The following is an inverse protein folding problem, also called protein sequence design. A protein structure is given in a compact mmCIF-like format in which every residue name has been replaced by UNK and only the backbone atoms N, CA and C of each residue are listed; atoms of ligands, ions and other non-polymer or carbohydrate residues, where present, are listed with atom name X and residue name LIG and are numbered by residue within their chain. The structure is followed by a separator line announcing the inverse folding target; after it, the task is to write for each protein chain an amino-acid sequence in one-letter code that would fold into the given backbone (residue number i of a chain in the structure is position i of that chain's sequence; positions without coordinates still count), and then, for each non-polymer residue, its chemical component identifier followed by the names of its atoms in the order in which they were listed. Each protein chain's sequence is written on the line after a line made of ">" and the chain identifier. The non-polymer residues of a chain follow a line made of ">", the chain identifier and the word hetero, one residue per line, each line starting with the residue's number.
data_IF_948986472026
#
_entry.id   IF_948986472026
#
_cell.length_a   1.000
_cell.length_b   1.000
_cell.length_c   1.000
_cell.angle_alpha   90.00
_cell.angle_beta   90.00
_cell.angle_gamma   90.00
#
_symmetry.space_group_name_H-M   'P 1'
#
loop_
_entity.id
_entity.type
_entity.pdbx_description
1 polymer ?
#
# COMPACT_ATOMS: atom_id res chain seq x y z
N UNK A 1 -7.78 -9.67 16.43
CA UNK A 1 -7.64 -9.23 15.62
C UNK A 1 -6.12 -9.63 14.73
N UNK A 2 -5.85 -9.26 13.39
CA UNK A 2 -5.54 -9.28 13.09
C UNK A 2 -4.40 -8.71 13.20
N UNK A 3 -2.76 -8.10 13.70
CA UNK A 3 -2.66 -6.78 14.23
C UNK A 3 -1.85 -6.03 13.04
N UNK A 4 -1.55 -6.79 11.63
CA UNK A 4 -1.33 -5.98 10.75
C UNK A 4 -2.49 -5.15 10.16
N UNK A 5 -3.86 -5.71 10.07
CA UNK A 5 -4.91 -4.87 9.25
C UNK A 5 -5.10 -4.07 10.47
N UNK A 6 -5.57 -3.83 11.82
CA UNK A 6 -5.35 -2.57 12.29
C UNK A 6 -4.20 -1.62 12.13
N UNK A 7 -3.00 -1.97 12.14
CA UNK A 7 -1.70 -0.78 12.09
C UNK A 7 -2.00 -0.21 10.68
N UNK A 8 -2.48 -1.01 9.64
CA UNK A 8 -2.52 -0.86 8.25
C UNK A 8 -3.70 0.22 7.87
N UNK A 9 -4.35 0.00 8.65
CA UNK A 9 -5.65 0.73 9.12
C UNK A 9 -5.80 2.11 9.67
N UNK A 10 -5.00 1.76 10.39
CA UNK A 10 -4.97 3.15 11.57
C UNK A 10 -4.25 3.88 10.37
N UNK A 11 -2.69 3.53 9.73
CA UNK A 11 -1.61 4.50 9.31
C UNK A 11 -2.62 4.89 7.89
N UNK A 12 -3.46 4.41 7.45
CA UNK A 12 -4.21 4.73 6.55
C UNK A 12 -5.15 5.83 6.98
N UNK A 13 -6.00 5.62 8.09
CA UNK A 13 -6.66 6.88 8.14
C UNK A 13 -5.37 7.91 8.59
N UNK A 14 -4.74 7.83 9.44
CA UNK A 14 -3.78 8.98 9.84
C UNK A 14 -3.23 10.00 8.49
N UNK A 15 -3.30 9.30 7.37
CA UNK A 15 -2.68 9.98 6.29
C UNK A 15 -3.52 10.97 5.43
N UNK A 16 -5.11 10.56 5.72
CA UNK A 16 -6.17 11.17 5.75
C UNK A 16 -6.78 12.34 6.55
N UNK A 17 -6.37 11.99 7.94
CA UNK A 17 -6.69 12.76 8.67
C UNK A 17 -5.86 14.01 9.40
N UNK A 18 -4.39 13.68 9.59
CA UNK A 18 -4.12 14.85 9.99
C UNK A 18 -2.43 14.90 8.76
N UNK A 19 -1.82 16.11 9.28
CA UNK A 19 -0.46 16.60 8.67
C UNK A 19 -1.13 17.18 7.41
N UNK A 20 -0.50 17.67 6.42
CA UNK A 20 -0.88 18.21 5.18
C UNK A 20 -1.11 17.57 4.20
N UNK A 21 -0.78 17.76 2.69
CA UNK A 21 -0.95 17.97 1.47
C UNK A 21 -0.19 16.65 1.15
N UNK A 22 0.68 16.55 1.64
CA UNK A 22 1.92 15.41 1.31
C UNK A 22 1.82 14.38 2.30
N UNK A 23 1.42 13.79 2.83
CA UNK A 23 1.20 12.51 3.73
C UNK A 23 1.25 10.96 3.04
N UNK A 24 1.97 10.45 3.31
CA UNK A 24 2.13 9.34 2.89
C UNK A 24 2.77 7.88 4.22
N UNK A 25 2.01 6.96 3.75
CA UNK A 25 2.69 5.44 4.58
C UNK A 25 3.17 4.46 3.33
N UNK A 26 4.33 4.16 3.92
CA UNK A 26 4.98 3.03 3.54
C UNK A 26 4.54 1.81 4.18
N UNK A 27 4.30 0.55 3.30
CA UNK A 27 3.80 -0.86 4.47
C UNK A 27 5.21 -1.96 3.73
N UNK A 28 6.58 -2.06 4.66
CA UNK A 28 7.43 -3.16 4.03
C UNK A 28 6.82 -4.18 4.75
N UNK A 29 6.66 -5.26 3.79
CA UNK A 29 6.54 -6.65 4.07
C UNK A 29 8.14 -7.63 4.59
N UNK A 30 9.09 -7.50 2.99
CA UNK A 30 10.08 -7.49 3.55
C UNK A 30 11.08 -6.77 2.77
N UNK A 31 12.18 -6.28 3.23
CA UNK A 31 13.52 -4.66 3.05
C UNK A 31 14.02 -5.72 2.38
N UNK A 32 14.51 -7.07 2.17
CA UNK A 32 15.50 -7.80 1.87
C UNK A 32 15.11 -8.45 0.21
N UNK A 33 13.97 -8.27 0.13
CA UNK A 33 13.33 -8.44 -1.04
C UNK A 33 13.00 -6.93 -1.73
N UNK A 34 12.78 -5.73 -1.16
CA UNK A 34 11.97 -4.74 -1.51
C UNK A 34 10.48 -4.81 -1.64
N UNK A 35 9.87 -5.86 -1.22
CA UNK A 35 8.36 -5.83 -0.88
C UNK A 35 7.75 -4.75 -0.18
N UNK A 36 7.30 -3.76 -0.59
CA UNK A 36 6.28 -3.09 0.26
C UNK A 36 5.25 -2.23 -1.09
N UNK A 37 4.10 -1.41 -0.31
CA UNK A 37 2.99 -1.30 -0.69
C UNK A 37 2.98 0.23 -0.05
N UNK A 38 2.74 1.38 -0.88
CA UNK A 38 2.91 2.55 -0.35
C UNK A 38 1.28 3.08 -1.13
N UNK A 39 1.00 4.27 0.49
CA UNK A 39 -0.06 5.03 0.19
C UNK A 39 0.04 6.81 0.09
N UNK A 40 -0.47 7.30 -0.80
CA UNK A 40 -0.60 8.69 -0.73
C UNK A 40 -1.55 9.83 -0.25
N UNK A 41 -2.30 10.92 0.14
CA UNK A 41 -3.19 11.27 0.92
C UNK A 41 -2.67 12.52 1.10
N UNK A 42 -4.12 13.24 1.03
CA UNK A 42 -4.24 14.50 2.10
C UNK A 42 -4.86 14.53 3.55
N UNK A 43 -4.43 15.69 4.36
CA UNK A 43 -5.67 15.82 5.32
C UNK A 43 -6.92 16.68 4.60
N UNK A 44 -7.92 15.82 5.31
CA UNK A 44 -9.11 15.95 4.81
C UNK A 44 -10.08 15.38 3.60
N UNK A 45 -9.23 14.50 2.62
CA UNK A 45 -9.03 14.18 1.25
C UNK A 45 -9.78 12.60 1.87
N UNK A 46 -10.64 12.26 0.77
CA UNK A 46 -11.33 11.20 0.95
C UNK A 46 -10.39 10.06 -0.27
N UNK A 47 -9.58 10.48 -1.01
CA UNK A 47 -8.67 10.05 -2.24
C UNK A 47 -7.48 9.19 -1.49
N UNK A 48 -7.41 8.15 -1.85
CA UNK A 48 -6.52 7.16 -1.77
C UNK A 48 -5.38 6.80 -2.79
N UNK A 49 -3.87 7.60 -3.31
CA UNK A 49 -3.58 6.60 -4.43
C UNK A 49 -2.55 5.65 -3.46
N UNK A 50 -2.33 4.46 -4.20
CA UNK A 50 -1.53 3.83 -3.54
C UNK A 50 -0.52 2.93 -4.71
N UNK A 51 -0.01 2.31 -4.31
CA UNK A 51 1.26 1.41 -5.28
C UNK A 51 1.65 0.32 -4.87
N UNK A 52 1.60 -0.69 -5.78
CA UNK A 52 2.10 -2.07 -4.98
C UNK A 52 3.38 -1.98 -6.31
N UNK A 53 4.79 -2.56 -5.41
CA UNK A 53 6.20 -2.06 -5.88
C UNK A 53 6.09 -3.31 -7.31
N UNK A 54 6.75 -2.62 -8.23
CA UNK A 54 6.84 -3.58 -9.38
C UNK A 54 8.01 -4.47 -9.30
N UNK A 55 8.64 -5.25 -10.93
CA UNK A 55 9.84 -6.13 -10.99
C UNK A 55 10.90 -4.82 -11.07
N UNK A 56 10.55 -3.31 -11.68
CA UNK A 56 11.52 -2.75 -11.63
C UNK A 56 12.20 -2.19 -10.22
N UNK A 57 12.11 -2.47 -9.06
CA UNK A 57 12.04 -1.88 -8.66
C UNK A 57 12.33 -2.84 -7.06
N UNK A 58 11.98 -4.15 -7.64
CA UNK A 58 12.36 -5.49 -6.65
C UNK A 58 14.18 -6.16 -7.12
N UNK A 59 14.84 -6.55 -5.91
CA UNK A 59 15.95 -7.04 -6.05
C UNK A 59 16.47 -8.08 -7.04
N UNK A 60 17.05 -8.03 -7.47
CA UNK A 60 17.90 -9.53 -8.61
C UNK A 60 17.02 -10.66 -7.85
N UNK A 61 16.66 -11.29 -8.44
CA UNK A 61 16.21 -12.98 -8.34
C UNK A 61 14.50 -13.44 -7.24
N UNK A 62 13.92 -11.87 -6.92
CA UNK A 62 12.78 -11.67 -6.47
C UNK A 62 11.39 -11.28 -7.27
N UNK A 63 11.73 -11.10 -8.48
CA UNK A 63 10.88 -10.62 -10.03
C UNK A 63 9.30 -11.28 -9.33
N UNK A 64 8.52 -10.66 -9.72
CA UNK A 64 7.42 -10.80 -10.13
C UNK A 64 6.98 -11.88 -11.12
N UNK A 65 6.90 -13.30 -10.92
CA UNK A 65 6.41 -14.13 -12.45
C UNK A 65 5.01 -13.93 -12.66
N UNK A 66 4.43 -14.28 -14.07
CA UNK A 66 3.30 -13.75 -14.77
C UNK A 66 2.34 -14.34 -14.32
N UNK A 67 2.34 -15.25 -12.84
CA UNK A 67 1.26 -15.19 -12.40
C UNK A 67 0.85 -14.14 -10.69
N UNK A 68 1.97 -13.70 -10.39
CA UNK A 68 1.94 -12.91 -9.51
C UNK A 68 1.59 -11.53 -10.21
N UNK A 69 1.91 -11.06 -11.38
CA UNK A 69 1.51 -9.94 -12.16
C UNK A 69 0.38 -9.95 -12.57
N UNK A 70 -0.71 -11.14 -12.70
CA UNK A 70 -1.94 -11.46 -13.16
C UNK A 70 -2.84 -11.46 -11.82
N UNK A 71 -2.05 -11.97 -10.98
CA UNK A 71 -2.97 -11.92 -9.50
C UNK A 71 -3.13 -10.16 -8.86
N UNK A 72 -2.02 -9.30 -9.49
CA UNK A 72 -2.55 -8.07 -8.90
C UNK A 72 -3.63 -6.95 -10.01
N UNK A 73 -3.30 -7.89 -11.16
CA UNK A 73 -4.23 -7.08 -12.03
C UNK A 73 -6.30 -7.51 -11.77
N UNK A 74 -6.10 -8.95 -10.97
CA UNK A 74 -6.99 -9.61 -10.71
C UNK A 74 -7.31 -8.88 -9.43
N UNK A 75 -7.02 -8.30 -8.69
CA UNK A 75 -6.85 -7.46 -7.06
C UNK A 75 -7.10 -5.63 -7.25
N UNK A 76 -7.11 -6.19 -8.88
CA UNK A 76 -7.87 -4.48 -9.75
C UNK A 76 -6.29 -3.34 -9.29
N UNK A 77 -5.13 -4.00 -9.22
CA UNK A 77 -4.19 -2.78 -9.68
C UNK A 77 -3.92 -2.99 -10.95
N UNK A 78 -3.76 -1.27 -11.26
CA UNK A 78 -3.01 -1.30 -12.51
C UNK A 78 -2.21 -1.43 -12.87
N UNK A 79 -1.82 -1.70 -14.27
CA UNK A 79 0.00 -2.54 -14.69
C UNK A 79 0.74 -1.04 -14.26
N UNK A 80 1.90 -0.60 -14.13
CA UNK A 80 2.67 0.13 -14.73
C UNK A 80 2.95 1.06 -16.15
N UNK A 81 2.73 2.51 -15.85
CA UNK A 81 2.53 3.03 -17.04
C UNK A 81 3.74 4.30 -17.29
N UNK A 82 4.19 4.90 -17.97
CA UNK A 82 4.75 5.34 -18.18
C UNK A 82 5.59 6.88 -17.01
N UNK A 83 4.33 7.03 -16.90
CA UNK A 83 4.51 8.00 -15.06
C UNK A 83 4.44 7.32 -13.84
N UNK A 84 4.42 6.13 -13.92
CA UNK A 84 3.78 5.10 -12.94
C UNK A 84 4.64 3.76 -12.94
N UNK A 85 6.07 3.61 -12.18
CA UNK A 85 6.58 2.64 -12.47
C UNK A 85 6.13 1.29 -12.24
N UNK A 86 5.14 1.54 -10.88
CA UNK A 86 4.59 0.43 -10.04
C UNK A 86 3.03 0.01 -10.37
N UNK A 87 2.81 -0.55 -10.01
CA UNK A 87 1.41 -0.98 -10.22
C UNK A 87 0.63 -0.13 -9.06
N UNK A 88 -0.51 0.37 -9.55
CA UNK A 88 -1.18 1.41 -8.96
C UNK A 88 -2.40 1.25 -8.72
N UNK A 89 -3.56 2.42 -8.18
CA UNK A 89 -4.77 2.39 -8.07
C UNK A 89 -5.14 3.38 -7.18
N UNK A 90 -5.76 3.80 -7.82
CA UNK A 90 -6.64 5.17 -6.49
C UNK A 90 -7.99 4.51 -5.71
N UNK A 91 -8.06 4.85 -4.79
CA UNK A 91 -9.71 4.54 -3.89
C UNK A 91 -9.89 6.43 -3.21
N UNK A 92 -11.40 5.77 -3.05
CA UNK A 92 -12.17 7.11 -2.85
C UNK A 92 -13.02 6.58 -1.20
N UNK A 93 -12.29 6.34 -0.27
CA UNK A 93 -12.79 5.65 0.85
C UNK A 93 -13.22 7.52 1.59
N UNK A 94 -14.62 7.16 2.48
CA UNK A 94 -15.01 7.82 3.79
C UNK A 94 -15.26 7.74 4.47
N UNK A 95 -15.49 6.22 4.56
CA UNK A 95 -15.85 5.82 5.78
C UNK A 95 -14.76 4.33 6.29
N UNK A 96 -14.86 4.45 7.55
CA UNK A 96 -13.73 3.66 8.51
C UNK A 96 -13.83 2.18 8.00
N UNK A 97 -14.86 1.19 7.46
CA UNK A 97 -15.45 -0.07 6.98
C UNK A 97 -14.34 0.02 5.45
N UNK A 98 -14.51 1.19 4.68
CA UNK A 98 -13.66 1.05 3.08
C UNK A 98 -12.03 0.97 3.55
N UNK A 99 -12.20 2.04 4.64
CA UNK A 99 -10.41 1.90 5.09
C UNK A 99 -10.01 0.45 5.55
N UNK A 100 -10.59 -0.07 6.76
CA UNK A 100 -10.14 -1.58 6.60
C UNK A 100 -10.40 -2.21 5.70
N UNK A 101 -11.35 -2.37 4.71
CA UNK A 101 -11.11 -3.47 3.38
C UNK A 101 -10.24 -3.11 2.67
N UNK A 102 -9.80 -2.05 2.83
CA UNK A 102 -8.24 -1.41 2.21
C UNK A 102 -7.63 -2.18 2.57
N UNK A 103 -6.93 -2.03 3.98
CA UNK A 103 -6.27 -2.79 4.84
C UNK A 103 -6.28 -4.31 4.38
N UNK A 104 -7.51 -4.80 4.09
CA UNK A 104 -7.52 -5.97 3.72
C UNK A 104 -6.89 -6.72 2.51
N UNK A 105 -6.86 -5.24 1.43
CA UNK A 105 -6.26 -5.60 0.01
C UNK A 105 -5.46 -5.20 0.35
N UNK A 106 -4.50 -4.66 1.00
CA UNK A 106 -2.91 -4.21 0.83
C UNK A 106 -2.46 -5.94 1.53
N UNK A 107 -3.00 -6.54 2.49
CA UNK A 107 -2.58 -7.73 3.27
C UNK A 107 -2.65 -8.68 2.08
N UNK A 108 -3.80 -9.07 1.35
CA UNK A 108 -4.38 -9.75 0.72
C UNK A 108 -3.19 -9.84 -0.75
N UNK A 109 -2.66 -8.63 -0.92
CA UNK A 109 -2.05 -8.47 -1.90
C UNK A 109 -0.69 -9.14 -1.05
N UNK A 110 0.18 -8.97 0.03
CA UNK A 110 1.19 -9.27 0.75
C UNK A 110 1.26 -11.15 0.03
N UNK A 111 0.16 -11.11 0.57
CA UNK A 111 0.01 -12.83 0.80
C UNK A 111 -0.10 -13.52 -1.01
N UNK A 112 -0.60 -13.25 -1.32
CA UNK A 112 -1.33 -13.64 -2.79
C UNK A 112 0.00 -13.41 -3.81
N UNK A 113 0.00 -12.44 -3.49
CA UNK A 113 1.68 -11.91 -4.71
C UNK A 113 2.82 -12.12 -4.64
N UNK A 114 3.14 -11.45 -3.46
CA UNK A 114 4.94 -11.44 -2.11
C UNK A 114 4.91 -12.91 -1.33
N UNK A 115 3.76 -13.49 -1.42
CA UNK A 115 4.27 -14.58 -0.69
C UNK A 115 4.77 -14.45 1.08
N UNK A 116 3.89 -13.59 1.27
CA UNK A 116 4.20 -12.99 2.64
C UNK A 116 3.24 -13.88 3.88
N UNK A 117 3.38 -14.85 4.97
CA UNK A 117 2.92 -14.90 5.63
C UNK A 117 2.27 -14.09 6.60
N UNK A 118 0.86 -14.17 6.28
CA UNK A 118 -0.23 -13.10 7.55
C UNK A 118 0.36 -12.99 8.86
N UNK A 119 1.19 -14.13 9.54
CA UNK A 119 1.84 -13.47 10.92
C UNK A 119 3.23 -12.95 10.98
N UNK A 120 3.31 -13.00 9.58
CA UNK A 120 5.17 -11.95 9.51
C UNK A 120 4.37 -10.43 9.63
N UNK A 121 4.97 -9.86 10.37
CA UNK A 121 4.87 -8.15 10.80
C UNK A 121 5.28 -7.12 9.97
N UNK A 122 4.23 -6.45 9.44
CA UNK A 122 4.68 -5.51 8.52
C UNK A 122 5.02 -4.17 9.42
N UNK A 123 6.47 -3.65 8.66
CA UNK A 123 7.06 -2.71 9.28
C UNK A 123 6.26 -1.29 8.39
N UNK A 124 5.80 0.04 9.15
CA UNK A 124 5.02 1.15 8.74
C UNK A 124 5.99 2.03 9.04
N UNK A 125 6.35 3.22 7.72
CA UNK A 125 6.51 4.09 7.95
C UNK A 125 5.35 5.22 7.84
N UNK A 126 5.55 5.99 8.49
CA UNK A 126 3.95 7.29 8.79
C UNK A 126 4.79 8.33 8.05
N UNK A 127 4.75 9.07 7.60
CA UNK A 127 5.07 10.52 7.15
C UNK A 127 3.68 11.24 6.96
N UNK A 128 3.67 12.50 7.86
CA UNK A 128 2.73 13.07 7.88
C UNK A 128 3.24 14.66 7.30
N UNK A 129 3.09 15.06 6.23
CA UNK A 129 3.66 16.63 6.29
C UNK A 129 3.06 17.59 7.06
N UNK A 130 3.68 18.88 6.92
CA UNK A 130 3.72 19.50 8.37
C UNK A 130 2.15 20.48 7.65
N UNK A 131 1.42 20.57 8.53
CA UNK A 131 0.22 21.94 7.90
C UNK A 131 1.43 23.53 8.25
N UNK A 132 1.40 23.81 6.89
CA UNK A 132 1.61 25.72 6.76
C UNK A 132 0.69 25.95 7.22
N UNK A 133 1.09 26.69 8.74
CA UNK A 133 0.53 27.44 9.88
C UNK A 133 -0.06 29.23 8.96
#
# INVERSE_FOLDING_TARGET
>A
MDDNLERIAEALRRIMTEGGEGNFAIMTADERRNYYIQFASECGSTSLFGEAVSNESLTTGNALGPRQEQRLEELSWLPPEDNCTNYHREWTEDHDDGVRALAGTVMQTFREVYGIPPEQPIEIELNLDELDS
#
